data_IF_542360744235
#
_entry.id   IF_542360744235
#
_cell.length_a   1.000
_cell.length_b   1.000
_cell.length_c   1.000
_cell.angle_alpha   90.00
_cell.angle_beta   90.00
_cell.angle_gamma   90.00
#
_symmetry.space_group_name_H-M   'P 1'
#
loop_
_entity.id
_entity.type
_entity.pdbx_description
1 polymer ?
#
# COMPACT_ATOMS: atom_id res chain seq x y z
N UNK A 1 21.74 -15.44 17.73
CA UNK A 1 20.43 -14.54 18.07
C UNK A 1 19.43 -14.83 16.79
N UNK A 2 18.46 -15.41 17.80
CA UNK A 2 17.33 -15.63 16.00
C UNK A 2 16.91 -14.56 15.35
N UNK A 3 16.80 -14.80 14.36
CA UNK A 3 16.76 -13.51 13.55
C UNK A 3 15.49 -13.00 13.78
N UNK A 4 14.43 -13.35 13.72
CA UNK A 4 13.01 -13.10 14.30
C UNK A 4 12.91 -12.31 15.65
N UNK A 5 13.42 -12.65 16.75
CA UNK A 5 13.57 -12.58 17.75
C UNK A 5 14.40 -10.52 17.40
N UNK A 6 15.70 -11.08 16.69
CA UNK A 6 16.06 -9.62 17.01
C UNK A 6 15.58 -8.68 15.58
N UNK A 7 15.20 -9.04 14.64
CA UNK A 7 13.79 -7.84 13.61
C UNK A 7 12.60 -7.71 15.15
N UNK A 8 12.49 -8.24 15.40
CA UNK A 8 11.06 -7.13 16.70
C UNK A 8 12.00 -6.63 17.63
N UNK A 9 12.94 -6.74 18.33
CA UNK A 9 13.57 -5.86 19.29
C UNK A 9 13.93 -4.76 18.46
N UNK A 10 14.40 -4.49 17.11
CA UNK A 10 14.89 -3.42 15.98
C UNK A 10 13.37 -3.01 16.12
N UNK A 11 11.66 -3.51 15.73
CA UNK A 11 10.73 -2.51 15.60
C UNK A 11 9.95 -2.07 16.80
N UNK A 12 10.40 -2.72 18.05
CA UNK A 12 10.58 -2.15 19.48
C UNK A 12 11.06 -0.63 19.48
N UNK A 13 12.50 -0.72 19.41
CA UNK A 13 13.29 0.09 18.97
C UNK A 13 12.73 1.19 18.36
N UNK A 14 12.42 1.09 17.00
CA UNK A 14 12.17 2.09 16.31
C UNK A 14 10.41 3.06 16.72
N UNK A 15 9.98 2.30 17.76
CA UNK A 15 8.55 2.61 18.56
C UNK A 15 7.73 2.03 18.15
N UNK A 16 7.20 0.92 16.62
CA UNK A 16 6.32 -0.04 16.58
C UNK A 16 6.47 -0.54 17.97
N UNK A 17 4.76 -0.62 18.41
CA UNK A 17 4.13 -1.60 19.36
C UNK A 17 3.86 -3.08 18.84
N UNK A 18 5.09 -4.16 19.63
CA UNK A 18 4.37 -5.69 19.43
C UNK A 18 4.27 -6.60 20.98
N UNK A 19 3.20 -5.92 21.24
CA UNK A 19 2.29 -6.72 22.35
C UNK A 19 3.28 -8.60 22.38
N UNK A 20 2.80 -8.86 23.73
CA UNK A 20 3.23 -10.67 23.91
C UNK A 20 2.24 -11.29 22.70
N UNK A 21 1.11 -10.95 22.57
CA UNK A 21 0.72 -12.10 21.41
C UNK A 21 1.13 -12.05 20.54
N UNK A 22 1.21 -10.89 20.16
CA UNK A 22 1.43 -10.93 18.67
C UNK A 22 3.20 -11.05 18.29
N UNK A 23 4.04 -11.12 19.63
CA UNK A 23 5.04 -11.33 19.58
C UNK A 23 5.32 -12.73 19.59
N UNK A 24 4.73 -13.57 20.12
CA UNK A 24 4.50 -15.12 20.19
C UNK A 24 4.23 -15.54 18.40
N UNK A 25 3.08 -15.09 18.10
CA UNK A 25 2.78 -15.01 16.65
C UNK A 25 3.95 -14.99 15.52
N UNK A 26 4.27 -14.32 15.73
CA UNK A 26 5.53 -13.35 15.00
C UNK A 26 6.68 -14.85 14.98
N UNK A 27 7.07 -15.44 16.15
CA UNK A 27 7.99 -16.08 16.57
C UNK A 27 7.72 -17.80 16.21
N UNK A 28 6.11 -17.82 16.33
CA UNK A 28 6.11 -19.12 15.66
C UNK A 28 5.95 -19.31 14.69
N UNK A 29 4.93 -18.48 13.72
CA UNK A 29 5.23 -18.15 12.18
C UNK A 29 6.36 -17.82 11.66
N UNK A 30 6.71 -19.21 10.95
CA UNK A 30 7.83 -19.14 9.83
C UNK A 30 8.13 -18.40 8.62
N UNK A 31 8.58 -17.33 8.56
CA UNK A 31 8.28 -17.08 7.13
C UNK A 31 8.85 -17.44 5.41
N UNK A 32 9.74 -18.51 6.11
CA UNK A 32 10.29 -18.91 5.42
C UNK A 32 9.51 -20.14 4.43
N UNK A 33 8.40 -20.43 5.20
CA UNK A 33 7.28 -21.52 4.86
C UNK A 33 6.43 -20.80 3.79
N UNK A 34 6.51 -19.61 3.42
CA UNK A 34 5.54 -18.92 2.67
C UNK A 34 6.17 -17.94 1.42
N UNK A 35 7.55 -18.15 1.19
CA UNK A 35 8.46 -18.01 -0.02
C UNK A 35 9.82 -19.08 0.11
N UNK A 36 9.81 -19.21 -1.58
CA UNK A 36 11.04 -20.23 -1.81
C UNK A 36 12.22 -18.94 -1.81
N UNK A 37 12.25 -17.40 -1.79
CA UNK A 37 13.41 -16.71 -2.12
C UNK A 37 13.97 -16.75 -0.63
N UNK A 38 15.45 -16.40 -0.52
CA UNK A 38 16.23 -16.50 0.79
C UNK A 38 15.29 -15.05 1.95
N UNK A 39 15.22 -15.62 3.00
CA UNK A 39 14.32 -14.45 3.95
C UNK A 39 15.22 -13.43 4.53
N UNK A 40 16.37 -13.37 4.43
CA UNK A 40 17.26 -12.07 4.98
C UNK A 40 16.71 -10.89 5.09
N UNK A 41 16.37 -10.18 3.75
CA UNK A 41 15.55 -9.34 3.46
C UNK A 41 14.58 -8.67 4.27
N UNK A 42 13.66 -9.79 4.72
CA UNK A 42 12.07 -10.00 5.31
C UNK A 42 13.19 -9.38 6.88
N UNK A 43 13.66 -10.28 7.16
CA UNK A 43 14.69 -9.95 8.63
C UNK A 43 15.54 -8.74 8.83
N UNK A 44 15.73 -7.92 7.84
CA UNK A 44 15.72 -6.51 7.91
C UNK A 44 14.65 -5.47 7.34
N UNK A 45 13.49 -6.26 7.86
CA UNK A 45 12.51 -5.00 7.89
C UNK A 45 12.07 -4.37 6.26
N UNK A 46 12.00 -5.78 5.38
CA UNK A 46 11.83 -5.39 3.90
C UNK A 46 10.88 -6.28 3.69
N UNK A 47 10.50 -5.64 2.48
CA UNK A 47 9.29 -6.85 1.63
C UNK A 47 10.13 -7.84 1.50
N UNK A 48 9.30 -9.08 0.73
CA UNK A 48 10.30 -10.26 0.26
C UNK A 48 9.36 -10.76 -0.76
N UNK A 49 9.38 -10.96 -1.76
CA UNK A 49 8.90 -11.42 -2.98
C UNK A 49 8.64 -13.26 -2.65
N UNK A 50 7.46 -13.48 -2.91
CA UNK A 50 7.29 -14.84 -2.71
C UNK A 50 6.46 -15.59 -4.14
N UNK A 51 6.03 -14.64 -5.56
CA UNK A 51 5.77 -14.96 -6.57
C UNK A 51 6.08 -14.05 -7.21
N UNK A 52 6.63 -14.84 -8.68
CA UNK A 52 6.55 -13.96 -9.79
C UNK A 52 5.86 -14.10 -10.99
N UNK A 53 5.20 -13.68 -11.64
CA UNK A 53 4.71 -14.83 -12.42
C UNK A 53 5.59 -14.89 -14.05
N UNK A 54 4.91 -15.58 -15.19
CA UNK A 54 5.68 -15.62 -15.89
C UNK A 54 5.91 -14.91 -17.24
N UNK A 55 5.30 -13.20 -16.87
CA UNK A 55 4.74 -12.00 -17.56
C UNK A 55 5.47 -11.13 -16.76
N UNK A 56 6.37 -11.12 -15.73
CA UNK A 56 6.95 -10.05 -14.83
C UNK A 56 6.25 -9.61 -13.78
N UNK A 57 5.14 -10.28 -13.52
CA UNK A 57 4.32 -9.77 -12.06
C UNK A 57 5.28 -9.91 -10.95
N UNK A 58 5.09 -9.30 -9.96
CA UNK A 58 6.01 -9.48 -8.48
C UNK A 58 5.17 -9.19 -7.65
N UNK A 59 4.76 -10.29 -6.68
CA UNK A 59 4.16 -10.05 -5.43
C UNK A 59 5.36 -10.17 -4.52
N UNK A 60 4.78 -9.54 -3.59
CA UNK A 60 5.57 -9.65 -1.99
C UNK A 60 4.75 -10.07 -0.79
N UNK A 61 5.42 -10.38 0.35
CA UNK A 61 4.83 -10.34 1.52
C UNK A 61 5.37 -9.25 2.00
N UNK A 62 4.51 -7.99 2.58
CA UNK A 62 5.02 -6.98 3.42
C UNK A 62 5.67 -6.46 4.42
N UNK A 63 6.75 -5.38 4.73
CA UNK A 63 7.35 -5.60 5.31
C UNK A 63 6.93 -5.64 6.77
N UNK A 64 8.11 -6.44 8.05
CA UNK A 64 7.33 -6.96 9.11
C UNK A 64 7.19 -5.39 10.25
N UNK A 65 7.46 -3.95 10.10
CA UNK A 65 6.72 -2.99 10.33
C UNK A 65 5.45 -2.72 9.98
N UNK A 66 5.03 -3.08 8.88
CA UNK A 66 3.84 -2.78 8.42
C UNK A 66 2.88 -4.10 8.87
N UNK A 67 3.41 -5.29 8.92
CA UNK A 67 2.19 -6.44 9.25
C UNK A 67 2.46 -6.74 11.01
N UNK A 68 2.66 -5.82 11.53
CA UNK A 68 3.06 -5.55 12.92
C UNK A 68 1.53 -4.36 12.77
N UNK A 69 2.49 -3.63 12.37
CA UNK A 69 0.54 -2.37 12.47
C UNK A 69 -0.64 -2.83 12.09
N UNK A 70 -0.34 -3.28 10.76
CA UNK A 70 -2.08 -4.16 10.67
C UNK A 70 -2.27 -5.07 11.44
N UNK A 71 -1.43 -6.01 11.89
CA UNK A 71 -2.61 -7.03 13.15
C UNK A 71 -2.48 -5.80 14.58
N UNK A 72 -2.07 -5.13 14.95
CA UNK A 72 -2.02 -4.10 15.89
C UNK A 72 -3.45 -3.61 15.15
N UNK A 73 -3.65 -2.85 14.50
CA UNK A 73 -4.95 -2.30 14.35
C UNK A 73 -6.40 -3.34 14.08
N UNK A 74 -5.95 -4.25 13.85
CA UNK A 74 -7.07 -5.24 13.63
C UNK A 74 -7.67 -5.98 14.74
N UNK A 75 -7.32 -5.58 15.66
CA UNK A 75 -7.77 -5.94 16.86
C UNK A 75 -8.12 -6.93 17.60
N UNK A 76 -7.50 -7.81 17.70
CA UNK A 76 -7.85 -9.59 17.00
C UNK A 76 -8.45 -9.99 18.47
N UNK A 77 -9.38 -10.58 18.51
CA UNK A 77 -9.74 -11.28 19.69
C UNK A 77 -9.80 -13.00 19.30
N UNK A 78 -9.60 -14.01 20.04
CA UNK A 78 -9.46 -15.71 20.41
C UNK A 78 -11.02 -15.78 19.78
N UNK A 79 -11.37 -16.46 18.98
CA UNK A 79 -12.76 -16.81 18.47
C UNK A 79 -13.13 -15.96 17.15
N UNK A 80 -12.21 -14.61 16.78
CA UNK A 80 -12.54 -13.61 16.02
C UNK A 80 -13.10 -14.40 14.23
N UNK A 81 -14.00 -14.00 13.85
CA UNK A 81 -13.82 -14.70 12.65
C UNK A 81 -13.75 -13.48 11.43
N UNK A 82 -12.39 -13.52 10.62
CA UNK A 82 -11.91 -12.88 10.21
C UNK A 82 -11.67 -12.64 8.06
N UNK A 83 -11.77 -11.75 7.40
CA UNK A 83 -12.00 -12.22 6.61
C UNK A 83 -11.01 -11.36 5.80
N UNK A 84 -9.97 -12.19 5.15
CA UNK A 84 -8.57 -11.10 4.48
C UNK A 84 -9.21 -10.76 2.66
N UNK A 85 -8.56 -9.93 2.50
CA UNK A 85 -8.88 -9.72 0.80
C UNK A 85 -7.43 -9.71 0.31
N UNK A 86 -6.96 -10.18 -0.64
CA UNK A 86 -5.44 -10.31 -0.98
C UNK A 86 -4.63 -11.15 -0.06
N UNK A 87 -4.66 -12.54 -0.75
CA UNK A 87 -3.73 -13.48 0.30
C UNK A 87 -2.34 -13.19 0.35
N UNK A 88 -1.38 -12.69 -0.55
CA UNK A 88 -0.14 -11.99 -0.61
C UNK A 88 0.43 -13.73 -0.69
N UNK A 89 1.42 -13.97 0.25
CA UNK A 89 2.25 -15.29 0.25
C UNK A 89 1.47 -16.36 1.37
N UNK A 90 0.25 -15.74 1.51
CA UNK A 90 -0.20 -16.64 2.90
C UNK A 90 0.35 -16.50 4.19
N UNK A 91 1.38 -15.38 4.90
CA UNK A 91 2.15 -15.27 5.97
C UNK A 91 0.98 -14.64 7.04
N UNK A 92 0.12 -13.56 6.38
CA UNK A 92 -0.34 -12.64 7.12
C UNK A 92 -1.84 -13.78 7.69
N UNK A 93 -2.12 -14.66 6.88
CA UNK A 93 -3.48 -15.14 7.18
C UNK A 93 -3.26 -16.07 8.03
N UNK A 94 -1.70 -16.72 8.25
CA UNK A 94 -1.45 -17.87 8.87
C UNK A 94 -1.02 -16.97 10.77
N UNK A 95 -0.24 -15.55 10.66
CA UNK A 95 -0.36 -15.10 11.53
C UNK A 95 -1.99 -14.67 12.01
N UNK A 96 -2.33 -14.21 11.58
CA UNK A 96 -3.97 -13.68 12.31
C UNK A 96 -4.96 -15.58 12.81
N UNK A 97 -4.19 -16.70 12.15
CA UNK A 97 -5.20 -17.98 12.59
C UNK A 97 -4.14 -17.80 14.10
N UNK A 98 -3.09 -17.71 14.50
CA UNK A 98 -2.63 -18.08 15.50
C UNK A 98 -2.76 -17.03 16.61
N UNK A 99 -3.55 -15.79 16.46
CA UNK A 99 -4.07 -14.66 16.39
C UNK A 99 -5.41 -15.24 17.46
N UNK A 100 -6.20 -15.69 16.60
CA UNK A 100 -7.36 -15.95 16.70
C UNK A 100 -7.72 -17.42 17.25
N UNK A 101 -6.62 -18.47 17.09
CA UNK A 101 -6.72 -19.49 17.47
C UNK A 101 -8.14 -20.39 16.84
N UNK A 102 -7.91 -21.69 17.80
CA UNK A 102 -8.70 -22.91 17.43
C UNK A 102 -9.92 -22.57 17.13
N UNK A 103 -10.45 -21.78 17.92
CA UNK A 103 -11.86 -21.37 17.93
C UNK A 103 -12.58 -20.00 16.49
N UNK A 104 -11.78 -19.81 16.03
CA UNK A 104 -11.38 -18.31 15.02
C UNK A 104 -11.21 -19.22 13.76
N UNK A 105 -12.02 -18.32 12.65
CA UNK A 105 -12.08 -18.68 11.51
C UNK A 105 -11.42 -17.48 10.72
N UNK A 106 -10.71 -18.04 9.34
CA UNK A 106 -9.72 -17.32 8.63
C UNK A 106 -10.22 -17.06 7.19
N UNK A 107 -10.96 -16.02 6.49
CA UNK A 107 -11.21 -16.35 5.40
C UNK A 107 -10.39 -15.81 4.14
N UNK A 108 -9.87 -16.00 3.27
CA UNK A 108 -8.66 -15.43 2.74
C UNK A 108 -9.13 -15.79 1.32
N UNK A 109 -9.18 -13.95 0.33
CA UNK A 109 -9.94 -13.79 -1.02
C UNK A 109 -8.66 -13.30 -2.02
N UNK A 110 -8.68 -14.21 -2.89
CA UNK A 110 -7.94 -13.47 -3.88
C UNK A 110 -7.94 -13.76 -5.09
N UNK A 111 -7.76 -12.72 -6.03
CA UNK A 111 -8.42 -12.86 -7.86
C UNK A 111 -7.34 -13.55 -8.42
N UNK A 112 -6.14 -13.16 -8.20
CA UNK A 112 -5.03 -14.29 -8.90
C UNK A 112 -5.11 -16.38 -8.49
N UNK A 113 -5.89 -16.83 -9.58
CA UNK A 113 -5.02 -18.30 -9.14
C UNK A 113 -3.81 -18.82 -8.73
N UNK A 114 -2.98 -18.55 -9.29
CA UNK A 114 -1.44 -18.63 -8.77
C UNK A 114 -1.18 -18.29 -7.20
N UNK A 115 -2.17 -17.34 -6.94
CA UNK A 115 -1.60 -16.48 -5.40
C UNK A 115 -2.38 -17.49 -4.81
N UNK A 116 -3.77 -18.07 -5.13
CA UNK A 116 -4.27 -18.90 -4.70
C UNK A 116 -3.79 -20.53 -4.26
N UNK A 117 -3.23 -21.18 -5.10
CA UNK A 117 -3.03 -21.73 -5.42
C UNK A 117 -0.92 -22.41 -4.48
N UNK A 118 -0.79 -20.95 -4.66
CA UNK A 118 0.66 -21.14 -3.62
C UNK A 118 0.49 -20.99 -2.22
N UNK A 119 -0.80 -20.00 -1.68
CA UNK A 119 -1.29 -19.69 -0.16
C UNK A 119 -1.86 -21.03 0.43
N UNK A 120 -2.89 -21.57 -0.63
CA UNK A 120 -3.15 -23.19 0.02
C UNK A 120 -2.12 -24.07 -0.28
N UNK A 121 -0.99 -23.98 -0.81
CA UNK A 121 -0.29 -24.97 -0.39
C UNK A 121 0.92 -24.96 1.19
N UNK A 122 0.72 -23.58 1.28
CA UNK A 122 1.65 -23.21 2.13
C UNK A 122 1.00 -23.05 3.58
N UNK A 123 -0.76 -23.33 3.41
CA UNK A 123 -1.48 -22.98 4.48
C UNK A 123 -2.10 -24.40 4.87
N UNK A 124 -1.68 -25.76 4.08
CA UNK A 124 -2.22 -26.74 4.18
C UNK A 124 -2.56 -27.36 5.85
N UNK A 125 -1.55 -27.14 6.79
CA UNK A 125 -1.71 -27.70 7.57
C UNK A 125 -2.45 -26.68 8.96
N UNK A 126 -3.51 -25.97 8.40
CA UNK A 126 -3.97 -24.44 9.32
C UNK A 126 -5.40 -24.93 9.04
N UNK A 127 -6.00 -25.58 9.91
CA UNK A 127 -7.53 -26.35 10.05
C UNK A 127 -8.31 -25.01 9.88
N UNK A 128 -8.09 -23.59 10.28
CA UNK A 128 -8.94 -22.61 10.72
C UNK A 128 -8.88 -21.69 9.68
N UNK A 129 -8.11 -22.15 8.23
CA UNK A 129 -8.30 -21.45 7.55
C UNK A 129 -8.71 -21.66 5.87
N UNK A 130 -9.84 -20.89 4.82
CA UNK A 130 -10.23 -21.17 4.16
C UNK A 130 -9.63 -20.45 3.02
N UNK A 131 -8.95 -20.51 1.87
CA UNK A 131 -8.54 -19.70 1.19
C UNK A 131 -9.30 -19.47 -0.59
N UNK A 132 -9.94 -19.03 -0.97
CA UNK A 132 -10.72 -19.16 -2.03
C UNK A 132 -10.35 -18.13 -3.34
N UNK A 133 -10.66 -18.59 -4.48
CA UNK A 133 -10.53 -17.50 -5.81
C UNK A 133 -11.55 -16.83 -5.35
N UNK A 134 -11.58 -15.34 -5.92
CA UNK A 134 -12.40 -14.25 -6.25
C UNK A 134 -12.48 -14.02 -7.64
N UNK A 135 -13.58 -14.16 -8.65
CA UNK A 135 -13.03 -13.87 -10.02
C UNK A 135 -13.84 -11.89 -10.37
N UNK A 136 -14.80 -11.57 -8.72
CA UNK A 136 -15.28 -10.49 -8.91
C UNK A 136 -15.34 -10.47 -7.37
N UNK A 137 -14.74 -8.84 -7.23
CA UNK A 137 -14.86 -8.65 -5.50
C UNK A 137 -16.54 -8.13 -5.47
N UNK A 138 -17.23 -7.20 -6.37
CA UNK A 138 -18.50 -7.01 -6.42
C UNK A 138 -19.54 -8.31 -5.75
N UNK A 139 -19.12 -9.53 -5.68
CA UNK A 139 -19.96 -10.57 -5.86
C UNK A 139 -19.62 -11.20 -4.76
N UNK A 140 -20.75 -11.89 -3.32
CA UNK A 140 -20.16 -12.57 -2.55
C UNK A 140 -19.77 -14.16 -2.91
N UNK A 141 -18.68 -14.61 -2.73
CA UNK A 141 -18.27 -15.46 -2.68
C UNK A 141 -19.24 -16.41 -2.21
N UNK A 142 -19.31 -18.08 -2.61
CA UNK A 142 -20.22 -18.74 -1.63
C UNK A 142 -19.17 -19.13 -0.54
N UNK A 143 -19.98 -19.78 0.58
CA UNK A 143 -19.66 -19.85 1.57
C UNK A 143 -18.68 -19.27 2.71
N UNK A 144 -18.81 -18.31 2.08
CA UNK A 144 -18.22 -16.83 3.05
C UNK A 144 -18.96 -16.41 4.30
N UNK A 145 -19.02 -16.47 5.34
CA UNK A 145 -20.13 -16.14 6.63
C UNK A 145 -21.34 -15.33 6.28
N UNK A 146 -22.29 -15.08 6.67
CA UNK A 146 -23.03 -13.86 7.18
C UNK A 146 -22.76 -12.85 7.96
N UNK A 147 -21.58 -13.00 8.60
CA UNK A 147 -21.58 -12.05 10.07
C UNK A 147 -19.71 -12.45 10.21
N UNK A 148 -18.93 -10.93 9.85
CA UNK A 148 -17.92 -10.37 10.08
C UNK A 148 -17.98 -9.74 11.01
N UNK A 149 -16.33 -10.35 12.02
CA UNK A 149 -16.20 -9.49 13.04
C UNK A 149 -14.62 -8.56 12.35
N UNK A 150 -13.88 -8.95 11.51
CA UNK A 150 -12.97 -8.49 11.37
C UNK A 150 -12.97 -8.55 9.52
N UNK A 151 -12.33 -7.27 9.22
CA UNK A 151 -12.36 -7.40 7.67
C UNK A 151 -10.85 -6.73 7.39
N UNK A 152 -9.66 -7.22 6.67
CA UNK A 152 -8.41 -6.88 6.30
C UNK A 152 -8.42 -6.74 4.56
N UNK A 153 -7.93 -5.84 4.32
CA UNK A 153 -7.80 -5.79 2.56
C UNK A 153 -5.97 -5.53 2.81
N UNK A 154 -5.51 -6.43 1.83
CA UNK A 154 -3.74 -6.36 1.77
C UNK A 154 -3.41 -5.53 0.92
N UNK A 155 -4.54 -5.18 -0.25
CA UNK A 155 -4.15 -4.01 -1.17
C UNK A 155 -4.59 -2.84 -1.50
N UNK A 156 -4.34 -2.29 -2.63
CA UNK A 156 -5.18 -1.18 -2.29
C UNK A 156 -6.87 -1.26 -3.41
N UNK A 157 -7.68 -1.01 -2.24
CA UNK A 157 -9.22 -0.38 -3.24
C UNK A 157 -9.46 0.87 -3.47
N UNK A 158 -10.62 1.00 -4.61
CA UNK A 158 -11.19 2.41 -4.31
C UNK A 158 -12.35 2.66 -3.71
N UNK A 159 -12.86 1.69 -3.58
CA UNK A 159 -13.96 1.23 -2.63
C UNK A 159 -14.32 -0.04 -2.47
N UNK A 160 -14.86 -0.30 -1.12
CA UNK A 160 -15.50 -1.42 -0.36
C UNK A 160 -16.55 -1.86 -1.00
N UNK A 161 -16.29 -3.06 -1.64
CA UNK A 161 -17.37 -3.80 -2.07
C UNK A 161 -18.60 -3.75 -0.52
N UNK A 162 -19.96 -3.16 -0.93
CA UNK A 162 -21.02 -3.07 -0.19
C UNK A 162 -21.27 -4.60 0.63
N UNK A 163 -21.12 -6.15 -0.42
CA UNK A 163 -21.35 -7.08 0.82
C UNK A 163 -20.66 -7.21 1.84
N UNK A 164 -19.72 -6.80 1.92
CA UNK A 164 -18.64 -6.82 2.79
C UNK A 164 -19.27 -5.92 4.41
N UNK A 165 -19.66 -4.55 3.60
CA UNK A 165 -20.43 -4.12 4.50
C UNK A 165 -21.32 -4.16 5.19
N UNK A 166 -22.08 -4.92 4.66
CA UNK A 166 -23.42 -5.30 4.78
C UNK A 166 -23.21 -7.13 5.86
N UNK A 167 -21.88 -7.48 6.19
CA UNK A 167 -22.01 -8.20 6.49
C UNK A 167 -21.36 -8.45 8.01
N UNK A 168 -20.80 -6.94 8.24
CA UNK A 168 -19.86 -6.67 9.72
C UNK A 168 -20.99 -6.32 10.67
N UNK A 169 -20.60 -7.17 12.03
CA UNK A 169 -21.40 -7.12 12.81
C UNK A 169 -21.30 -6.10 13.80
N UNK A 170 -21.61 -5.62 14.68
CA UNK A 170 -22.07 -4.62 15.19
C UNK A 170 -20.46 -4.61 16.29
N UNK A 171 -19.78 -3.64 16.15
CA UNK A 171 -18.36 -3.77 16.49
C UNK A 171 -17.07 -4.06 15.59
N UNK A 172 -17.75 -4.66 14.44
CA UNK A 172 -16.84 -5.20 13.35
C UNK A 172 -16.42 -4.18 12.46
N UNK A 173 -15.47 -4.37 12.11
CA UNK A 173 -14.90 -3.10 11.25
C UNK A 173 -14.10 -3.82 9.76
N UNK A 174 -13.78 -3.06 8.85
CA UNK A 174 -12.78 -3.00 7.95
C UNK A 174 -11.47 -2.46 8.55
N UNK A 175 -10.27 -3.12 8.25
CA UNK A 175 -9.25 -1.96 7.82
C UNK A 175 -8.64 -1.82 6.33
N UNK A 176 -8.93 -1.26 5.93
CA UNK A 176 -8.57 -1.18 4.40
C UNK A 176 -6.84 -0.13 3.73
N UNK A 177 -6.43 0.10 2.89
CA UNK A 177 -5.76 0.86 1.62
C UNK A 177 -6.77 1.60 1.25
N UNK A 178 -7.57 2.44 1.16
CA UNK A 178 -8.66 3.21 0.54
C UNK A 178 -7.84 4.17 -0.26
N UNK A 179 -7.70 4.16 -1.82
CA UNK A 179 -7.28 5.25 -2.75
C UNK A 179 -6.81 4.79 -3.79
N UNK A 180 -6.16 6.14 -4.75
CA UNK A 180 -5.87 6.00 -5.98
C UNK A 180 -4.28 4.95 -6.12
N UNK A 181 -3.44 4.30 -7.13
CA UNK A 181 -2.23 3.59 -7.02
C UNK A 181 -1.56 4.29 -6.38
N UNK A 182 -0.99 6.24 -6.06
CA UNK A 182 0.13 6.76 -6.00
C UNK A 182 -0.37 7.19 -4.10
N UNK A 183 -1.47 7.71 -4.11
CA UNK A 183 -2.16 8.07 -2.86
C UNK A 183 -3.23 7.56 -2.39
N UNK A 184 -2.91 7.15 -1.65
CA UNK A 184 -4.18 5.87 0.02
C UNK A 184 -3.89 5.75 1.09
N UNK A 185 -5.19 6.21 2.00
CA UNK A 185 -5.22 5.93 3.58
C UNK A 185 -5.22 4.99 3.96
N UNK A 186 -4.97 4.37 4.91
CA UNK A 186 -5.33 3.61 5.89
C UNK A 186 -6.69 3.89 6.24
N UNK A 187 -7.49 3.38 6.23
CA UNK A 187 -8.72 3.20 6.89
C UNK A 187 -9.59 2.43 7.26
N UNK A 188 -9.66 2.30 8.76
CA UNK A 188 -10.75 1.64 9.89
C UNK A 188 -12.20 2.07 9.73
N UNK A 189 -13.04 1.56 8.96
CA UNK A 189 -14.33 1.32 8.98
C UNK A 189 -15.18 0.44 9.90
N UNK A 190 -15.62 1.09 10.79
CA UNK A 190 -16.73 0.34 11.67
C UNK A 190 -17.94 0.83 11.87
N UNK A 191 -18.55 -1.17 11.56
CA UNK A 191 -20.27 -0.80 12.03
C UNK A 191 -20.70 -0.41 13.30
N UNK A 192 -21.53 0.56 13.58
CA UNK A 192 -22.08 1.37 14.80
C UNK A 192 -23.67 1.42 14.46
N UNK A 193 -24.07 0.33 14.85
CA UNK A 193 -25.70 0.45 14.67
C UNK A 193 -25.89 0.50 13.11
N UNK A 194 -26.55 1.46 12.48
CA UNK A 194 -27.26 1.44 11.37
C UNK A 194 -26.08 2.35 10.60
N UNK A 195 -24.41 2.73 11.36
CA UNK A 195 -23.88 3.83 10.49
C UNK A 195 -22.59 2.95 10.99
N UNK A 196 -21.24 3.15 9.49
CA UNK A 196 -20.32 2.84 9.38
C UNK A 196 -19.45 4.46 9.63
N UNK A 197 -18.53 3.81 10.57
CA UNK A 197 -18.00 5.14 10.89
C UNK A 197 -16.15 4.80 10.57
N UNK A 198 -16.01 6.01 9.72
CA UNK A 198 -14.17 5.82 9.47
C UNK A 198 -13.52 6.79 10.21
N UNK A 199 -11.87 5.56 10.64
CA UNK A 199 -11.30 6.42 11.31
C UNK A 199 -10.33 6.35 10.21
N UNK A 200 -9.44 7.83 10.11
CA UNK A 200 -8.47 7.75 9.11
C UNK A 200 -6.96 7.78 10.21
N UNK A 201 -6.31 6.59 9.64
CA UNK A 201 -4.94 5.74 10.41
C UNK A 201 -3.72 6.90 9.37
N UNK A 202 -3.36 7.33 8.17
CA UNK A 202 -2.34 7.66 7.82
C UNK A 202 -2.17 7.43 6.49
N UNK A 203 -1.54 8.15 5.72
CA UNK A 203 -1.07 7.48 4.63
C UNK A 203 -0.14 6.22 4.15
N UNK A 204 -0.60 6.02 3.50
CA UNK A 204 0.32 3.76 2.82
C UNK A 204 -0.07 3.97 1.51
N UNK A 205 1.17 3.25 1.17
CA UNK A 205 1.30 2.59 -0.39
C UNK A 205 1.19 1.06 -0.42
N UNK A 206 0.05 0.84 -0.78
CA UNK A 206 -0.31 -0.80 -1.21
C UNK A 206 -0.52 -1.01 -3.03
N UNK A 207 0.26 -2.05 -3.37
CA UNK A 207 -0.14 -2.66 -4.83
C UNK A 207 -1.41 -2.82 -4.94
N UNK A 208 -2.15 -2.97 -6.01
CA UNK A 208 -3.34 -4.09 -6.07
C UNK A 208 -3.37 -5.04 -5.99
N UNK A 209 -5.00 -5.49 -5.16
CA UNK A 209 -5.17 -6.33 -4.88
C UNK A 209 -4.81 -7.50 -5.99
N UNK A 210 -5.31 -7.40 -7.19
CA UNK A 210 -5.24 -8.22 -8.29
C UNK A 210 -3.66 -7.86 -8.94
N UNK A 211 -2.95 -9.24 -9.39
CA UNK A 211 -1.41 -9.57 -10.05
C UNK A 211 -1.58 -9.00 -11.17
N UNK A 212 -2.50 -8.87 -12.01
CA UNK A 212 -2.67 -8.68 -13.03
C UNK A 212 -2.16 -7.56 -13.52
N UNK A 213 -2.76 -6.51 -12.49
CA UNK A 213 -2.56 -4.77 -12.17
C UNK A 213 -1.30 -4.85 -12.24
N UNK A 214 -0.56 -5.48 -11.72
CA UNK A 214 1.06 -5.05 -11.45
C UNK A 214 1.64 -5.69 -12.68
N UNK A 215 1.79 -6.35 -13.14
CA UNK A 215 2.10 -6.54 -14.56
C UNK A 215 2.83 -5.79 -15.41
N UNK A 216 3.57 -5.00 -15.96
CA UNK A 216 4.81 -4.28 -16.45
C UNK A 216 3.55 -4.51 -18.02
N UNK A 217 3.00 -3.28 -18.45
CA UNK A 217 2.31 -3.22 -19.38
C UNK A 217 2.21 -1.29 -19.55
N UNK A 218 2.42 -1.25 -21.40
CA UNK A 218 2.08 0.28 -21.72
C UNK A 218 0.76 0.55 -21.16
N UNK A 219 0.43 1.41 -20.28
CA UNK A 219 -0.69 2.02 -19.14
C UNK A 219 -1.48 2.60 -20.48
N UNK A 220 -3.04 2.18 -20.35
CA UNK A 220 -4.02 2.75 -21.44
C UNK A 220 -4.30 3.87 -21.14
N UNK A 221 -4.95 4.52 -21.97
CA UNK A 221 -6.36 5.86 -21.82
C UNK A 221 -6.47 6.15 -20.37
N UNK A 222 -6.84 5.69 -19.48
CA UNK A 222 -7.54 5.66 -18.36
C UNK A 222 -6.80 5.56 -17.38
N UNK A 223 -5.20 4.28 -17.56
CA UNK A 223 -4.51 4.19 -16.53
C UNK A 223 -3.50 5.68 -16.44
N UNK A 224 -3.15 6.24 -17.51
CA UNK A 224 -2.99 7.57 -17.89
C UNK A 224 -3.78 8.71 -16.70
N UNK A 225 -5.00 8.77 -17.00
CA UNK A 225 -5.89 9.79 -16.75
C UNK A 225 -6.08 9.52 -14.72
N UNK A 226 -6.07 8.28 -14.57
CA UNK A 226 -6.05 7.86 -13.17
C UNK A 226 -4.80 8.38 -12.23
N UNK A 227 -3.24 8.13 -13.21
CA UNK A 227 -2.17 8.34 -13.11
C UNK A 227 -2.07 10.36 -12.97
N UNK A 228 -2.96 11.06 -13.68
CA UNK A 228 -2.32 12.33 -13.47
C UNK A 228 -3.82 13.06 -12.64
N UNK A 229 -4.86 12.40 -12.11
CA UNK A 229 -5.22 12.49 -11.06
C UNK A 229 -4.78 13.05 -10.07
N UNK A 230 -4.56 12.03 -10.04
CA UNK A 230 -3.52 11.33 -8.44
C UNK A 230 -2.24 12.41 -8.44
N UNK A 231 -1.94 12.60 -9.57
CA UNK A 231 -0.60 13.59 -9.63
C UNK A 231 -0.98 15.00 -9.27
N UNK A 232 -2.21 15.68 -9.69
CA UNK A 232 -2.93 16.81 -9.35
C UNK A 232 -2.77 17.10 -7.95
N UNK A 233 -3.06 15.96 -7.02
CA UNK A 233 -3.43 15.94 -5.55
C UNK A 233 -1.98 15.95 -4.98
N UNK A 234 -0.85 15.54 -5.20
CA UNK A 234 0.00 15.79 -4.54
C UNK A 234 1.32 16.85 -5.04
N UNK A 235 0.85 17.18 -6.62
CA UNK A 235 1.54 19.03 -7.30
C UNK A 235 0.89 19.89 -6.73
N UNK A 236 -0.38 20.06 -6.24
CA UNK A 236 -1.29 21.31 -5.50
C UNK A 236 -0.30 21.13 -3.68
N UNK A 237 -0.76 20.22 -3.32
CA UNK A 237 -0.26 19.96 -1.68
C UNK A 237 1.64 20.53 -1.60
N UNK A 238 1.72 19.92 -2.10
CA UNK A 238 3.93 19.59 -1.81
C UNK A 238 4.54 20.62 -2.78
N UNK A 239 4.32 20.42 -4.19
CA UNK A 239 5.27 22.00 -5.16
C UNK A 239 4.18 22.89 -5.71
N UNK A 240 3.49 23.61 -5.20
CA UNK A 240 2.73 24.27 -5.35
C UNK A 240 2.88 24.66 -6.66
N UNK A 241 1.79 24.30 -7.56
CA UNK A 241 1.57 24.48 -8.82
C UNK A 241 0.36 25.29 -9.43
N UNK A 242 1.08 26.07 -10.72
CA UNK A 242 -0.08 27.34 -11.28
C UNK A 242 -1.35 26.30 -11.34
N UNK A 243 -2.36 26.89 -11.06
CA UNK A 243 -3.67 26.69 -11.13
C UNK A 243 -4.06 26.63 -12.56
N UNK A 244 -3.24 27.37 -13.60
CA UNK A 244 -3.45 26.92 -14.90
C UNK A 244 -2.99 25.70 -15.80
N UNK A 245 -1.75 25.29 -15.20
CA UNK A 245 -1.30 24.00 -14.90
C UNK A 245 -2.12 22.77 -14.70
N UNK A 246 -2.91 22.61 -13.59
CA UNK A 246 -4.02 22.03 -13.20
C UNK A 246 -5.27 21.80 -13.87
N UNK A 247 -5.67 22.69 -14.55
CA UNK A 247 -6.78 23.25 -15.25
C UNK A 247 -6.18 22.19 -16.40
N UNK A 248 -4.94 22.64 -17.37
CA UNK A 248 -4.49 21.99 -18.64
C UNK A 248 -4.60 20.39 -18.02
N UNK A 249 -4.36 19.89 -16.86
CA UNK A 249 -4.11 18.35 -16.14
C UNK A 249 -5.17 17.98 -16.44
N UNK A 250 -6.53 18.63 -15.94
CA UNK A 250 -7.92 18.32 -16.01
C UNK A 250 -8.60 18.65 -16.91
N UNK A 251 -8.20 19.09 -18.63
CA UNK A 251 -8.79 18.94 -19.39
C UNK A 251 -8.08 17.73 -20.26
N UNK A 252 -6.57 17.50 -20.02
CA UNK A 252 -6.16 16.16 -20.39
C UNK A 252 -6.89 14.93 -19.88
N UNK A 253 -7.01 14.70 -18.10
CA UNK A 253 -7.39 14.31 -18.21
C UNK A 253 -8.67 13.44 -18.35
N UNK A 254 -9.55 14.41 -19.32
CA UNK A 254 -11.05 14.50 -19.35
C UNK A 254 -10.71 13.65 -21.03
N UNK A 255 -9.64 14.65 -21.76
CA UNK A 255 -9.63 13.67 -22.72
C UNK A 255 -9.47 12.44 -22.87
N UNK A 256 -8.29 12.16 -21.69
CA UNK A 256 -7.88 10.99 -22.28
C UNK A 256 -9.46 9.58 -21.61
N UNK A 257 -10.31 10.08 -20.79
CA UNK A 257 -11.31 9.54 -20.16
C UNK A 257 -12.28 9.48 -21.35
N UNK A 258 -12.15 10.08 -22.65
CA UNK A 258 -13.08 10.06 -23.94
C UNK A 258 -12.48 8.96 -25.02
N UNK A 259 -11.23 8.81 -24.46
CA UNK A 259 -10.45 7.90 -25.86
C UNK A 259 -11.04 6.56 -25.43
N UNK A 260 -11.70 5.40 -26.53
CA UNK A 260 -11.81 3.75 -26.39
C UNK A 260 -11.31 3.09 -25.67
N UNK A 261 -12.03 2.63 -24.82
CA UNK A 261 -11.57 1.53 -23.75
C UNK A 261 -10.99 0.29 -24.29
N UNK A 262 -11.02 0.00 -25.90
CA UNK A 262 -10.53 -1.05 -26.23
C UNK A 262 -9.32 -1.01 -26.86
N UNK A 263 -9.17 0.92 -27.16
CA UNK A 263 -7.79 1.40 -27.90
C UNK A 263 -6.68 0.18 -27.62
N UNK A 264 -6.24 -0.39 -28.02
CA UNK A 264 -4.57 -1.41 -28.30
C UNK A 264 -3.76 -0.72 -27.59
N UNK A 265 -2.39 -1.03 -27.10
CA UNK A 265 -1.06 -0.22 -26.52
C UNK A 265 -0.87 0.07 -28.20
N UNK A 266 -0.47 1.39 -28.00
CA UNK A 266 0.83 1.54 -29.23
C UNK A 266 2.07 0.41 -29.19
N UNK A 267 2.26 0.30 -30.45
CA UNK A 267 3.27 -0.86 -30.29
C UNK A 267 5.05 -0.24 -30.16
N UNK A 268 5.26 -0.68 -28.87
CA UNK A 268 6.44 0.17 -28.83
C UNK A 268 7.82 -0.94 -28.22
N UNK A 269 8.49 -1.14 -29.40
CA UNK A 269 9.49 -1.87 -29.34
C UNK A 269 10.54 -1.27 -28.09
N UNK A 270 10.59 -1.88 -27.17
CA UNK A 270 11.32 -1.37 -26.46
C UNK A 270 12.34 -2.59 -26.00
N UNK A 271 13.41 -2.71 -26.67
CA UNK A 271 14.47 -3.84 -26.36
C UNK A 271 15.17 -3.62 -25.12
N UNK A 272 14.91 -4.39 -24.09
CA UNK A 272 15.14 -4.39 -22.58
C UNK A 272 16.74 -4.77 -22.67
N UNK A 273 17.26 -4.65 -23.46
CA UNK A 273 18.68 -5.35 -23.60
C UNK A 273 19.73 -4.18 -23.81
N UNK A 274 19.16 -3.08 -24.27
CA UNK A 274 20.12 -1.99 -24.67
C UNK A 274 20.41 -1.01 -23.18
N UNK A 275 19.76 -1.30 -22.28
CA UNK A 275 20.43 -0.03 -20.70
C UNK A 275 21.32 -0.74 -20.38
N UNK A 276 22.23 -2.09 -20.81
CA UNK A 276 23.35 -2.71 -20.03
C UNK A 276 24.54 -2.77 -20.72
N UNK A 277 24.33 -2.52 -22.48
CA UNK A 277 25.75 -2.75 -23.57
C UNK A 277 25.86 -1.80 -24.07
N UNK A 278 26.22 -0.64 -23.52
CA UNK A 278 26.86 0.29 -24.86
C UNK A 278 28.26 -0.36 -24.93
N UNK A 279 28.26 -0.66 -26.39
CA UNK A 279 28.97 -1.13 -26.94
C UNK A 279 29.11 -1.40 -28.18
N UNK A 280 28.90 -0.76 -29.40
CA UNK A 280 29.78 -1.05 -30.96
C UNK A 280 28.41 -1.85 -32.08
N UNK A 281 27.32 -1.17 -31.93
CA UNK A 281 26.35 -1.93 -33.14
C UNK A 281 25.98 -0.55 -33.96
N UNK A 282 26.69 -0.63 -35.03
CA UNK A 282 26.39 0.95 -36.20
C UNK A 282 25.81 -0.30 -37.18
N UNK A 283 24.42 -0.42 -37.39
CA UNK A 283 23.38 -0.71 -37.88
C UNK A 283 21.89 -1.08 -37.28
N UNK A 284 20.96 -0.21 -37.59
CA UNK A 284 19.76 0.21 -36.85
C UNK A 284 19.13 1.34 -37.60
N UNK A 285 18.78 1.45 -38.66
CA UNK A 285 18.14 2.27 -39.33
C UNK A 285 16.72 2.45 -40.10
N UNK A 286 16.65 0.72 -40.00
CA UNK A 286 15.82 0.23 -40.86
C UNK A 286 13.86 0.22 -39.97
N UNK A 287 14.36 -0.52 -38.53
CA UNK A 287 13.32 -0.50 -37.97
C UNK A 287 12.42 0.53 -37.00
N UNK A 288 13.25 1.73 -37.27
CA UNK A 288 12.35 2.67 -36.30
C UNK A 288 11.65 3.87 -37.28
N UNK A 289 12.07 3.72 -38.56
CA UNK A 289 11.11 4.48 -39.71
C UNK A 289 9.74 3.77 -39.98
N UNK A 290 10.11 2.06 -40.04
CA UNK A 290 8.85 1.21 -40.05
C UNK A 290 7.77 1.17 -38.64
N UNK A 291 8.37 1.49 -37.52
CA UNK A 291 7.32 2.03 -36.19
C UNK A 291 6.93 2.94 -36.54
N UNK A 292 7.50 4.21 -37.05
CA UNK A 292 6.62 5.44 -36.85
C UNK A 292 5.68 5.32 -37.93
N UNK A 293 5.64 4.59 -39.08
CA UNK A 293 4.25 3.89 -40.12
C UNK A 293 3.25 3.28 -39.28
N UNK A 294 4.16 2.71 -38.44
CA UNK A 294 2.50 1.80 -37.70
C UNK A 294 2.57 2.66 -36.35
N UNK A 295 2.58 3.31 -35.96
CA UNK A 295 2.07 4.26 -34.95
C UNK A 295 1.64 5.24 -35.15
N UNK A 296 2.02 6.08 -36.59
CA UNK A 296 1.05 7.51 -37.07
C UNK A 296 0.07 7.19 -37.15
N UNK A 297 -0.40 7.86 -36.38
CA UNK A 297 -2.42 8.04 -35.85
C UNK A 297 -2.99 6.99 -34.59
N UNK A 298 -2.25 6.87 -33.88
CA UNK A 298 -2.96 6.43 -32.46
C UNK A 298 -3.18 7.47 -31.55
N UNK A 299 -4.47 6.98 -31.62
CA UNK A 299 -5.22 8.46 -30.79
C UNK A 299 -4.54 8.52 -29.48
N UNK A 300 -3.78 8.19 -29.11
CA UNK A 300 -3.35 8.33 -27.53
C UNK A 300 -1.85 9.02 -27.71
N UNK A 301 -1.10 8.91 -28.65
CA UNK A 301 0.29 9.44 -29.06
C UNK A 301 -0.05 10.66 -29.36
N UNK A 302 -1.31 10.71 -30.12
CA UNK A 302 -1.60 12.29 -30.73
C UNK A 302 -1.62 13.12 -30.05
N UNK A 303 -2.56 12.40 -28.70
CA UNK A 303 -3.02 13.36 -27.43
C UNK A 303 -1.97 13.95 -26.72
N UNK A 304 -0.70 12.82 -26.35
CA UNK A 304 0.37 13.55 -25.54
C UNK A 304 0.72 14.19 -26.40
N UNK A 305 1.17 13.76 -27.79
CA UNK A 305 1.97 14.83 -28.38
C UNK A 305 1.21 16.68 -28.58
N UNK A 306 0.07 16.81 -29.01
CA UNK A 306 -0.48 18.01 -28.50
C UNK A 306 0.02 18.92 -27.30
N UNK A 307 -0.22 18.03 -25.94
CA UNK A 307 -0.13 18.17 -25.01
C UNK A 307 1.78 18.04 -24.41
N UNK A 308 2.67 18.13 -25.03
CA UNK A 308 3.98 17.25 -24.96
C UNK A 308 4.42 18.91 -24.43
N UNK A 309 4.24 19.93 -25.06
CA UNK A 309 5.26 21.00 -24.23
C UNK A 309 5.32 21.46 -23.18
N UNK A 310 3.50 21.16 -22.64
CA UNK A 310 3.50 21.84 -20.82
C UNK A 310 3.78 20.28 -20.17
N UNK A 311 3.46 18.80 -20.79
CA UNK A 311 3.61 17.76 -20.42
C UNK A 311 5.04 17.72 -19.62
N UNK A 312 5.97 17.49 -21.20
CA UNK A 312 7.50 17.11 -20.38
C UNK A 312 8.17 18.44 -19.24
N UNK A 313 7.67 19.52 -18.94
CA UNK A 313 7.89 19.96 -17.61
C UNK A 313 7.90 19.73 -16.76
N UNK A 314 6.60 18.46 -16.38
CA UNK A 314 5.97 17.83 -15.28
C UNK A 314 6.17 16.21 -15.05
N UNK A 315 6.57 16.27 -16.22
CA UNK A 315 6.75 14.96 -16.84
C UNK A 315 8.04 13.96 -15.43
N UNK A 316 8.75 14.77 -15.12
CA UNK A 316 9.98 13.78 -14.48
C UNK A 316 9.38 14.31 -12.84
N UNK A 317 8.25 15.45 -12.22
CA UNK A 317 7.68 15.06 -11.41
C UNK A 317 6.46 14.22 -11.10
N UNK A 318 5.90 13.80 -11.96
CA UNK A 318 5.14 12.39 -12.42
C UNK A 318 5.95 11.11 -12.08
N UNK A 319 6.92 10.99 -13.26
CA UNK A 319 8.19 9.89 -12.99
C UNK A 319 8.24 9.68 -11.54
N UNK A 320 8.81 10.69 -10.80
CA UNK A 320 9.24 10.54 -9.12
C UNK A 320 8.12 10.13 -8.48
N UNK A 321 6.64 11.01 -8.53
CA UNK A 321 5.91 10.04 -7.88
C UNK A 321 5.40 8.94 -8.36
N UNK A 322 5.76 8.24 -9.40
CA UNK A 322 5.65 6.83 -9.88
C UNK A 322 6.95 5.89 -9.67
N UNK A 323 8.42 6.84 -9.55
CA UNK A 323 8.92 5.97 -9.65
C UNK A 323 9.31 5.69 -7.45
N UNK A 324 8.69 6.67 -7.26
CA UNK A 324 8.44 5.90 -5.15
C UNK A 324 8.20 4.78 -5.93
N UNK A 325 7.13 4.52 -6.36
CA UNK A 325 6.35 3.03 -7.12
C UNK A 325 7.33 2.16 -7.45
N UNK A 326 8.65 2.65 -7.92
CA UNK A 326 9.87 1.41 -8.43
C UNK A 326 10.80 1.06 -7.78
N UNK A 327 10.62 2.23 -6.66
CA UNK A 327 11.64 1.59 -5.37
C UNK A 327 10.60 0.65 -4.76
N UNK A 328 10.90 -0.35 -5.08
CA UNK A 328 11.07 -1.63 -4.17
C UNK A 328 11.76 -1.49 -3.44
N UNK A 329 11.40 -1.39 -1.64
CA UNK A 329 12.33 -0.96 -0.65
C UNK A 329 13.40 -2.10 -1.14
N UNK A 330 14.46 -2.09 -1.72
CA UNK A 330 15.27 -3.29 -2.39
C UNK A 330 15.42 -3.99 -3.33
N UNK A 331 15.49 -3.09 -4.45
CA UNK A 331 15.98 -3.09 -5.52
C UNK A 331 17.37 -3.25 -5.53
N UNK A 332 18.34 -4.21 -5.99
CA UNK A 332 19.70 -3.93 -5.38
C UNK A 332 20.02 -2.58 -6.33
N UNK A 333 21.00 -1.93 -5.52
CA UNK A 333 21.31 -0.48 -6.31
C UNK A 333 22.23 -1.24 -7.42
N UNK A 334 21.96 -0.96 -8.39
CA UNK A 334 22.93 -0.63 -9.70
C UNK A 334 24.09 0.48 -8.96
N UNK A 335 25.04 0.21 -8.99
CA UNK A 335 26.40 0.58 -8.65
C UNK A 335 26.27 2.05 -9.72
N UNK A 336 26.20 3.24 -9.83
CA UNK A 336 26.31 4.16 -11.12
C UNK A 336 25.54 5.34 -11.17
N UNK A 337 24.90 5.75 -9.60
CA UNK A 337 24.57 7.06 -9.74
C UNK A 337 25.01 8.11 -8.43
N UNK A 338 26.08 8.47 -8.42
CA UNK A 338 26.60 9.28 -7.16
C UNK A 338 25.49 10.47 -7.74
N UNK A 339 25.08 11.20 -6.80
CA UNK A 339 24.71 12.48 -6.77
C UNK A 339 23.48 12.79 -6.95
N UNK A 340 22.13 12.26 -6.24
CA UNK A 340 21.20 13.43 -6.00
C UNK A 340 21.31 12.88 -4.19
N UNK A 341 21.26 13.47 -3.15
CA UNK A 341 21.04 13.73 -1.89
C UNK A 341 19.82 13.92 -1.71
N UNK A 342 19.50 12.66 -0.46
CA UNK A 342 18.01 11.60 0.00
C UNK A 342 17.29 13.48 0.44
N UNK A 343 16.43 13.94 0.33
CA UNK A 343 15.88 14.72 0.69
C UNK A 343 14.63 14.23 1.79
N UNK A 344 14.41 13.35 2.03
CA UNK A 344 13.56 12.50 3.25
C UNK A 344 15.09 12.37 3.96
N UNK A 345 14.81 13.04 5.50
CA UNK A 345 15.94 12.74 6.14
C UNK A 345 16.26 11.01 6.79
N UNK A 346 17.39 11.37 7.18
CA UNK A 346 17.92 10.15 8.02
C UNK A 346 16.60 9.20 8.82
N UNK A 347 16.27 7.83 9.22
CA UNK A 347 14.92 7.30 9.44
C UNK A 347 15.04 7.42 11.07
N UNK A 348 14.77 8.71 11.72
CA UNK A 348 14.84 8.98 13.01
C UNK A 348 13.52 9.97 13.33
N UNK A 349 12.76 10.55 12.24
CA UNK A 349 11.86 11.23 12.61
C UNK A 349 10.12 9.89 12.87
N UNK A 350 10.03 10.15 14.09
CA UNK A 350 8.79 9.43 14.71
C UNK A 350 7.22 10.30 13.79
N UNK A 351 6.95 9.75 12.67
CA UNK A 351 5.68 9.69 11.70
C UNK A 351 4.38 9.76 12.36
N UNK A 352 4.17 9.29 13.76
CA UNK A 352 3.16 9.08 14.44
C UNK A 352 3.19 10.03 15.74
N UNK A 353 2.74 11.20 15.48
CA UNK A 353 2.66 12.15 16.73
C UNK A 353 1.21 11.81 17.05
N UNK A 354 1.21 12.07 18.50
CA UNK A 354 0.32 11.40 19.15
C UNK A 354 -0.67 13.02 19.48
N UNK A 355 -1.56 13.61 18.79
CA UNK A 355 -1.96 14.65 18.75
C UNK A 355 -2.79 14.40 20.32
N UNK A 356 -2.49 15.14 21.06
CA UNK A 356 -2.57 15.89 22.46
C UNK A 356 -2.60 17.67 22.33
N UNK A 357 -4.30 17.43 21.97
CA UNK A 357 -4.40 19.56 21.78
C UNK A 357 -4.50 19.72 23.55
N UNK A 358 -2.98 20.12 24.18
CA UNK A 358 -3.48 20.78 25.17
C UNK A 358 -3.50 22.35 24.81
N UNK A 359 -4.95 23.04 25.16
CA UNK A 359 -4.89 24.36 24.98
C UNK A 359 -3.65 25.36 25.83
N UNK A 360 -3.73 25.98 25.44
CA UNK A 360 -2.49 27.06 25.77
C UNK A 360 -3.43 27.94 26.31
N UNK A 361 -3.25 27.98 27.65
CA UNK A 361 -3.29 29.42 28.85
C UNK A 361 -2.19 29.72 28.66
N UNK A 362 -2.50 30.96 28.40
CA UNK A 362 -1.23 32.06 28.73
C UNK A 362 -2.07 32.66 30.05
N UNK A 363 -0.31 32.80 31.01
CA UNK A 363 -0.24 33.07 32.18
C UNK A 363 0.99 33.93 31.78
N UNK A 364 0.84 35.53 32.01
CA UNK A 364 1.82 36.16 32.22
C UNK A 364 2.24 36.60 33.59
N UNK A 365 3.37 36.15 34.13
CA UNK A 365 4.21 36.59 35.09
C UNK A 365 4.72 37.72 34.69
N UNK A 366 4.94 38.92 35.16
CA UNK A 366 5.83 39.89 35.37
C UNK A 366 4.88 41.25 36.49
N UNK A 367 5.78 40.63 37.75
CA UNK A 367 6.26 41.74 38.76
C UNK A 367 4.99 42.58 39.44
N UNK A 368 4.79 42.22 40.65
CA UNK A 368 3.88 43.13 41.64
C UNK A 368 4.24 42.84 43.25
N UNK A 369 5.24 43.53 43.56
CA UNK A 369 5.37 43.19 45.32
C UNK A 369 4.24 43.66 46.00
N UNK A 370 3.83 42.76 47.10
CA UNK A 370 2.58 43.25 47.58
C UNK A 370 2.29 42.25 48.99
N UNK A 371 2.87 42.45 50.66
CA UNK A 371 3.19 41.69 51.71
C UNK A 371 1.77 41.11 52.07
N UNK A 372 1.86 40.66 53.33
CA UNK A 372 1.36 40.09 54.30
C UNK A 372 0.12 39.25 54.50
N UNK A 373 0.31 38.54 55.48
CA UNK A 373 -0.55 37.58 56.48
C UNK A 373 -1.69 36.49 55.37
N UNK A 374 -1.75 35.30 56.05
CA UNK A 374 -1.56 34.76 57.12
C UNK A 374 -2.11 33.41 57.03
N UNK A 375 -1.86 32.40 57.77
CA UNK A 375 -3.02 31.26 58.47
C UNK A 375 -3.62 30.37 57.51
N UNK A 376 -2.70 28.82 58.00
CA UNK A 376 -3.64 27.62 58.67
C UNK A 376 -4.58 26.70 57.15
N UNK A 377 -3.58 25.94 57.44
CA UNK A 377 -3.96 24.14 57.68
C UNK A 377 -6.04 24.26 56.91
N UNK A 378 -6.43 23.28 56.00
CA UNK A 378 -7.02 21.74 56.63
C UNK A 378 -7.03 21.21 55.42
N UNK A 379 -6.08 19.79 55.52
CA UNK A 379 -6.67 18.45 55.19
C UNK A 379 -8.19 17.97 54.76
N UNK A 380 -8.76 17.59 54.03
CA UNK A 380 -9.51 16.09 54.50
C UNK A 380 -9.58 15.51 52.81
N UNK A 381 -8.54 14.53 52.59
CA UNK A 381 -9.17 13.78 51.33
C UNK A 381 -10.35 12.46 51.97
N UNK A 382 -11.14 11.99 51.45
CA UNK A 382 -10.69 10.99 49.85
C UNK A 382 -11.27 11.70 48.83
#
# INVERSE_FOLDING_TARGET
MDPMAALINRLRKAGFEVDQRLNAAMMEVDIRQFTDIEPTPFFHDRPIVFLETLKGGVKTISAPHMVSQLLLHLELATGNTVLIIGCKGGYMGALVSELVGPEGEVFILDPSEEVVIHATDRLFDRENISVKKIEDLSIVPPKIPASLSRVLVTGSLREIPNWIENRLEEGGFILAPLGGRTHQKLVKRERQGDALLDTDLGSVVFGPVDICESEPRIPSPQDLADLFDEGIVILRDHFGVSEDLINRMYDLITALRQLPDDLQPPIIRFDLHDIVVQKDAADGGDDIDEIEEENGNHPLLELLEREADWLAGIWPLLLMITDIHMMHPGAPKHEGTDGVGNPFGDAGDSFFGTGSEKANIKDDDEDGDFSSEGFQHQDFTP
#
